data_IF_161576319812
#
_entry.id   IF_161576319812
#
_cell.length_a   1.000
_cell.length_b   1.000
_cell.length_c   1.000
_cell.angle_alpha   90.00
_cell.angle_beta   90.00
_cell.angle_gamma   90.00
#
_symmetry.space_group_name_H-M   'P 1'
#
loop_
_entity.id
_entity.type
_entity.pdbx_description
1 polymer ?
#
# COMPACT_ATOMS: atom_id res chain seq x y z
N UNK A 1 -9.15 -3.42 -18.85
CA UNK A 1 -8.38 -3.13 -18.50
C UNK A 1 -7.11 -4.79 -18.15
N UNK A 2 -6.19 -4.76 -17.91
CA UNK A 2 -4.94 -5.78 -17.72
C UNK A 2 -5.43 -6.55 -16.33
N UNK A 3 -5.11 -7.50 -15.91
CA UNK A 3 -4.72 -7.92 -14.44
C UNK A 3 -4.08 -7.05 -13.57
N UNK A 4 -3.16 -7.00 -13.97
CA UNK A 4 -1.79 -5.87 -13.44
C UNK A 4 -2.49 -4.81 -13.28
N UNK A 5 -3.19 -4.24 -14.03
CA UNK A 5 -3.40 -2.70 -13.84
C UNK A 5 -5.14 -2.92 -12.47
N UNK A 6 -5.71 -3.75 -12.07
CA UNK A 6 -6.33 -4.30 -11.34
C UNK A 6 -5.73 -4.07 -9.99
N UNK A 7 -4.56 -4.53 -9.79
CA UNK A 7 -4.05 -5.46 -8.68
C UNK A 7 -3.16 -4.19 -8.50
N UNK A 8 -2.20 -3.14 -9.04
CA UNK A 8 -2.49 -1.81 -8.93
C UNK A 8 -3.18 -1.18 -7.85
N UNK A 9 -4.64 -0.95 -8.91
CA UNK A 9 -5.17 -0.06 -8.26
C UNK A 9 -6.21 -0.78 -7.15
N UNK A 10 -6.01 -2.37 -7.01
CA UNK A 10 -6.68 -2.63 -5.61
C UNK A 10 -5.53 -2.20 -4.77
N UNK A 11 -4.42 -2.20 -4.74
CA UNK A 11 -3.14 -2.11 -4.04
C UNK A 11 -3.64 -0.43 -3.18
N UNK A 12 -3.10 0.60 -4.38
CA UNK A 12 -3.48 2.05 -4.71
C UNK A 12 -4.95 2.44 -3.45
N UNK A 13 -5.74 1.45 -3.65
CA UNK A 13 -7.33 2.14 -2.68
C UNK A 13 -7.02 1.49 -1.65
N UNK A 14 -6.67 0.11 -0.94
CA UNK A 14 -6.04 -0.36 -0.15
C UNK A 14 -5.59 0.29 0.76
N UNK A 15 -4.27 0.61 0.09
CA UNK A 15 -3.17 1.76 0.58
C UNK A 15 -3.30 2.84 1.34
N UNK A 16 -4.65 3.60 0.54
CA UNK A 16 -5.39 4.72 0.83
C UNK A 16 -6.29 4.54 2.06
N UNK A 17 -7.24 3.48 1.73
CA UNK A 17 -7.93 3.80 2.76
C UNK A 17 -7.99 2.91 4.15
N UNK A 18 -6.32 2.41 3.92
CA UNK A 18 -5.73 1.99 5.27
C UNK A 18 -4.84 3.09 5.86
N UNK A 19 -4.97 3.94 5.01
CA UNK A 19 -4.22 5.08 5.65
C UNK A 19 -2.83 4.83 6.44
N UNK A 20 -1.81 3.78 5.79
CA UNK A 20 -0.86 3.43 5.85
C UNK A 20 0.26 4.08 6.46
N UNK A 21 0.03 5.25 5.92
CA UNK A 21 0.51 6.37 6.41
C UNK A 21 0.66 6.87 8.30
N UNK A 22 -0.10 6.23 8.64
CA UNK A 22 -0.34 6.42 10.14
C UNK A 22 -0.71 5.12 11.09
N UNK A 23 0.19 4.49 10.12
CA UNK A 23 0.12 3.02 10.79
C UNK A 23 1.21 2.33 10.87
N UNK A 24 2.09 3.01 12.38
CA UNK A 24 3.61 2.32 12.46
C UNK A 24 3.84 0.77 12.32
N UNK A 25 3.00 -0.18 12.16
CA UNK A 25 2.81 -1.74 12.42
C UNK A 25 2.86 -2.02 11.08
N UNK A 26 4.00 -2.01 10.19
CA UNK A 26 3.82 -2.84 8.58
C UNK A 26 2.70 -4.25 8.73
N UNK A 27 3.11 -4.89 10.05
CA UNK A 27 2.30 -6.25 9.72
C UNK A 27 0.95 -5.92 10.19
N UNK A 28 0.13 -4.94 10.78
CA UNK A 28 -1.05 -4.65 10.86
C UNK A 28 -1.78 -4.19 9.21
N UNK A 29 -0.94 -2.86 8.66
CA UNK A 29 -0.71 -2.74 7.43
C UNK A 29 -1.09 -3.44 6.46
N UNK A 30 0.00 -4.48 6.39
CA UNK A 30 0.00 -5.88 5.80
C UNK A 30 -1.58 -6.63 5.44
N UNK A 31 -1.65 -7.15 6.49
CA UNK A 31 -3.43 -8.10 6.33
C UNK A 31 -4.22 -7.29 6.40
N UNK A 32 -4.47 -6.02 6.80
CA UNK A 32 -5.43 -4.84 6.16
C UNK A 32 -5.59 -4.71 4.53
N UNK A 33 -4.17 -4.46 3.94
CA UNK A 33 -4.43 -4.32 2.41
C UNK A 33 -4.74 -5.85 1.72
N UNK A 34 -4.62 -7.11 2.46
CA UNK A 34 -4.64 -7.93 1.66
C UNK A 34 -5.71 -8.60 1.68
N UNK A 35 -6.64 -7.85 2.70
CA UNK A 35 -8.10 -8.36 3.31
C UNK A 35 -8.97 -7.50 2.41
N UNK A 36 -8.68 -6.00 1.73
CA UNK A 36 -8.84 -5.00 1.02
C UNK A 36 -8.98 -5.74 -0.85
N UNK A 37 -7.81 -6.17 -1.00
CA UNK A 37 -7.56 -6.61 -2.10
C UNK A 37 -8.19 -7.69 -2.75
N UNK A 38 -8.25 -8.71 -1.33
CA UNK A 38 -9.20 -10.24 -1.60
C UNK A 38 -10.65 -9.38 -1.95
N UNK A 39 -11.23 -8.40 -1.22
CA UNK A 39 -12.85 -8.25 -1.46
C UNK A 39 -13.21 -7.54 -2.23
N UNK A 40 -12.14 -7.03 -3.04
CA UNK A 40 -11.55 -5.87 -4.76
C UNK A 40 -11.80 -7.09 -5.07
N UNK A 41 -11.02 -8.00 -5.45
CA UNK A 41 -11.07 -9.24 -6.38
C UNK A 41 -12.05 -9.83 -6.50
N UNK A 42 -13.19 -10.52 -5.26
CA UNK A 42 -14.19 -10.60 -5.16
C UNK A 42 -15.70 -9.87 -5.86
N UNK A 43 -15.80 -8.47 -5.34
CA UNK A 43 -16.04 -7.72 -6.16
C UNK A 43 -16.14 -7.35 -7.62
N UNK A 44 -14.82 -7.39 -8.01
CA UNK A 44 -14.13 -7.56 -9.67
C UNK A 44 -14.88 -8.41 -10.89
N UNK A 45 -14.75 -9.75 -9.40
CA UNK A 45 -14.29 -11.38 -10.20
C UNK A 45 -13.15 -11.42 -10.86
N UNK A 46 -12.37 -10.67 -10.82
CA UNK A 46 -10.54 -11.01 -10.55
C UNK A 46 -10.31 -12.03 -10.04
N UNK A 47 -9.83 -12.74 -10.76
CA UNK A 47 -8.90 -14.12 -10.59
C UNK A 47 -7.50 -13.78 -10.08
N UNK A 48 -6.81 -13.41 -8.84
CA UNK A 48 -5.88 -12.93 -8.28
C UNK A 48 -5.39 -13.74 -7.90
N UNK A 49 -4.30 -14.37 -7.56
CA UNK A 49 -3.66 -15.32 -6.62
C UNK A 49 -3.35 -14.72 -5.55
N UNK A 50 -3.25 -15.55 -4.06
CA UNK A 50 -2.59 -14.93 -2.85
C UNK A 50 -1.28 -14.73 -3.21
N UNK A 51 -0.12 -15.25 -4.42
CA UNK A 51 0.86 -14.86 -4.08
C UNK A 51 0.95 -13.68 -5.41
N UNK A 52 0.19 -13.52 -6.29
CA UNK A 52 0.26 -11.89 -6.98
C UNK A 52 0.02 -10.95 -5.62
N UNK A 53 -1.58 -10.95 -5.01
CA UNK A 53 -1.25 -10.29 -4.14
C UNK A 53 -0.48 -9.76 -3.29
N UNK A 54 0.24 -10.76 -2.62
CA UNK A 54 0.93 -10.58 -1.17
C UNK A 54 2.56 -9.55 -2.48
N UNK A 55 2.68 -10.21 -3.74
CA UNK A 55 3.77 -9.97 -4.27
C UNK A 55 3.73 -8.37 -4.23
N UNK A 56 3.06 -7.61 -4.89
CA UNK A 56 2.02 -6.55 -5.13
C UNK A 56 2.55 -5.57 -3.73
N UNK A 57 1.65 -6.14 -2.30
CA UNK A 57 1.84 -6.07 -1.45
C UNK A 57 2.99 -5.84 -0.71
N UNK A 58 3.84 -6.02 -1.10
CA UNK A 58 5.32 -6.71 -0.97
C UNK A 58 6.27 -5.20 -1.58
N UNK A 59 5.64 -5.55 -3.02
CA UNK A 59 6.59 -4.45 -3.48
C UNK A 59 6.19 -2.83 -3.52
N UNK A 60 5.18 -2.75 -3.10
CA UNK A 60 4.53 -1.61 -2.56
C UNK A 60 5.37 -1.17 -1.35
N UNK A 61 4.93 -1.90 -0.46
CA UNK A 61 5.42 -1.39 1.03
C UNK A 61 6.99 -1.23 1.48
N UNK A 62 7.49 -2.12 0.51
CA UNK A 62 9.23 -1.58 0.52
C UNK A 62 9.67 -0.48 -0.42
N UNK A 63 8.54 -0.13 -1.08
CA UNK A 63 8.44 0.89 -1.67
C UNK A 63 8.29 2.34 -1.12
N UNK A 64 7.26 2.26 0.18
CA UNK A 64 6.89 2.94 0.90
C UNK A 64 8.19 2.86 2.00
N UNK A 65 8.78 1.98 2.42
CA UNK A 65 10.08 1.57 3.68
C UNK A 65 10.92 3.00 2.92
N UNK A 66 11.11 2.58 1.91
CA UNK A 66 12.63 3.58 0.77
C UNK A 66 12.08 4.87 0.97
N UNK A 67 10.62 5.33 0.82
CA UNK A 67 10.43 6.67 0.96
C UNK A 67 10.35 7.03 1.78
N UNK A 68 10.28 6.15 3.56
CA UNK A 68 10.05 6.61 4.69
C UNK A 68 11.64 6.84 5.41
N UNK A 69 12.53 5.77 4.67
CA UNK A 69 13.77 6.22 4.59
C UNK A 69 14.50 7.48 4.27
N UNK A 70 14.14 7.64 3.15
CA UNK A 70 14.70 9.18 2.69
C UNK A 70 13.73 10.43 2.76
N UNK A 71 12.79 10.37 3.73
CA UNK A 71 12.14 11.32 4.63
C UNK A 71 13.36 12.13 5.50
N UNK A 72 14.74 11.80 5.67
CA UNK A 72 16.07 12.49 6.37
C UNK A 72 16.12 13.74 4.81
N UNK A 73 15.97 13.55 3.93
CA UNK A 73 16.07 14.85 3.15
C UNK A 73 14.77 14.99 2.14
N UNK A 74 14.51 16.38 2.76
CA UNK A 74 13.68 17.38 1.63
C UNK A 74 11.64 16.63 1.38
N UNK A 75 11.25 16.27 2.90
CA UNK A 75 10.01 16.15 2.62
C UNK A 75 9.49 17.79 2.68
N UNK A 76 8.36 18.02 1.83
CA UNK A 76 7.75 19.41 1.79
C UNK A 76 6.77 20.07 2.79
N UNK A 77 6.80 18.76 3.48
CA UNK A 77 5.68 18.67 5.07
C UNK A 77 6.23 19.06 5.78
N UNK A 78 7.98 19.53 6.07
CA UNK A 78 8.88 19.55 7.03
C UNK A 78 8.51 21.29 7.14
N UNK A 79 7.40 22.32 7.27
CA UNK A 79 7.16 23.22 7.22
C UNK A 79 6.36 23.40 8.58
N UNK A 80 7.59 24.00 9.54
CA UNK A 80 7.39 24.76 10.56
C UNK A 80 7.24 23.94 11.89
N UNK A 81 8.42 23.40 12.31
CA UNK A 81 9.23 23.08 14.16
C UNK A 81 10.17 24.59 14.24
N UNK A 82 9.76 25.49 13.97
CA UNK A 82 10.79 26.66 14.91
C UNK A 82 10.17 26.73 15.94
N UNK A 83 10.68 26.46 17.37
CA UNK A 83 11.15 26.78 18.28
C UNK A 83 10.32 27.45 18.96
#
# INVERSE_FOLDING_TARGET
MCKKELLDKAFTEAVTEVNVNMTSDKGVAFEAIETFMKAFAEREKADFTDDEIKATIVAGLETFDEIAHKDDVDSPFNGKMML
#
